data_IF_561465110778
#
_entry.id   IF_561465110778
#
_cell.length_a   1.000
_cell.length_b   1.000
_cell.length_c   1.000
_cell.angle_alpha   90.00
_cell.angle_beta   90.00
_cell.angle_gamma   90.00
#
_symmetry.space_group_name_H-M   'P 1'
#
loop_
_entity.id
_entity.type
_entity.pdbx_description
1 polymer ?
#
# COMPACT_ATOMS: atom_id res chain seq x y z
N UNK A 1 30.13 -5.43 -11.51
CA UNK A 1 29.09 -5.24 -10.79
C UNK A 1 28.04 -6.61 -10.26
N UNK A 2 28.23 -7.26 -8.87
CA UNK A 2 27.83 -8.42 -8.77
C UNK A 2 26.61 -8.76 -8.48
N UNK A 3 25.40 -9.77 -9.03
CA UNK A 3 24.64 -10.12 -9.42
C UNK A 3 24.30 -11.20 -8.30
N UNK A 4 22.92 -10.90 -7.41
CA UNK A 4 23.15 -12.21 -6.94
C UNK A 4 22.95 -12.06 -5.28
N UNK A 5 24.03 -10.96 -4.98
CA UNK A 5 23.62 -10.83 -3.59
C UNK A 5 22.86 -10.03 -2.87
N UNK A 6 22.34 -10.31 -1.48
CA UNK A 6 21.15 -10.12 -1.15
C UNK A 6 21.10 -10.24 0.30
N UNK A 7 20.27 -9.29 1.09
CA UNK A 7 19.89 -9.40 2.75
C UNK A 7 19.11 -10.54 2.43
N UNK A 8 19.41 -11.93 3.18
CA UNK A 8 18.45 -13.03 3.41
C UNK A 8 18.15 -13.10 4.61
N UNK A 9 16.74 -13.49 4.82
CA UNK A 9 16.33 -13.36 6.14
C UNK A 9 16.08 -15.20 5.93
N UNK A 10 16.98 -15.85 6.42
CA UNK A 10 17.35 -17.22 5.91
C UNK A 10 16.62 -18.30 6.96
N UNK A 11 15.23 -17.49 8.08
CA UNK A 11 15.08 -18.46 8.59
C UNK A 11 13.83 -18.19 8.84
N UNK A 12 12.61 -18.98 9.55
CA UNK A 12 11.25 -18.13 9.60
C UNK A 12 11.07 -17.08 10.87
N UNK A 13 10.80 -16.38 10.28
CA UNK A 13 10.34 -14.96 11.22
C UNK A 13 9.57 -14.87 11.97
N UNK A 14 8.62 -15.81 12.18
CA UNK A 14 7.29 -16.26 12.87
C UNK A 14 6.19 -15.03 12.85
N UNK A 15 5.23 -14.70 13.69
CA UNK A 15 4.24 -14.43 13.66
C UNK A 15 4.48 -12.58 14.36
N UNK A 16 5.52 -12.21 15.24
CA UNK A 16 5.50 -11.15 15.89
C UNK A 16 6.80 -10.30 15.84
N UNK A 17 7.04 -10.75 14.73
CA UNK A 17 8.56 -9.99 13.63
C UNK A 17 7.88 -8.49 13.64
N UNK A 18 8.79 -7.96 13.63
CA UNK A 18 8.51 -5.84 13.89
C UNK A 18 9.65 -5.20 13.54
N UNK A 19 9.50 -4.52 12.14
CA UNK A 19 10.45 -3.71 11.76
C UNK A 19 10.16 -2.18 11.99
N UNK A 20 11.09 -1.26 12.43
CA UNK A 20 10.26 0.09 12.90
C UNK A 20 10.49 1.07 11.54
N UNK A 21 11.87 0.53 10.88
CA UNK A 21 12.15 1.57 9.76
C UNK A 21 13.18 0.26 8.76
N UNK A 22 12.37 -0.03 7.61
CA UNK A 22 13.19 -0.38 6.28
C UNK A 22 13.53 0.45 5.78
N UNK A 23 14.57 0.99 5.12
CA UNK A 23 15.34 2.40 3.99
C UNK A 23 15.61 1.36 2.77
N UNK A 24 14.92 1.07 1.93
CA UNK A 24 15.98 0.82 1.04
C UNK A 24 17.17 2.05 0.40
N UNK A 25 18.45 1.54 -0.08
CA UNK A 25 19.44 2.19 -0.68
C UNK A 25 19.05 2.62 -2.03
N UNK A 26 19.34 3.16 -2.81
CA UNK A 26 19.17 3.25 -4.15
C UNK A 26 20.62 2.34 -4.90
N UNK A 27 19.62 1.35 -5.17
CA UNK A 27 21.01 0.09 -6.07
C UNK A 27 21.68 1.23 -7.43
N UNK A 28 22.11 0.14 -8.16
CA UNK A 28 23.01 -0.15 -9.57
C UNK A 28 21.74 0.71 -10.28
N UNK A 29 21.86 1.66 -11.28
CA UNK A 29 20.77 2.03 -12.09
C UNK A 29 20.54 0.85 -13.39
N UNK A 30 19.18 0.74 -13.69
CA UNK A 30 18.85 -0.64 -14.16
C UNK A 30 19.46 -1.89 -14.15
N UNK A 31 19.86 -2.05 -12.71
CA UNK A 31 19.96 -3.59 -12.55
C UNK A 31 19.45 -3.36 -11.01
N UNK A 32 18.80 -5.27 -10.61
CA UNK A 32 18.26 -5.17 -9.46
C UNK A 32 19.73 -6.16 -9.09
N UNK A 33 20.80 -5.58 -8.38
CA UNK A 33 22.15 -6.01 -7.59
C UNK A 33 21.73 -6.37 -5.84
N UNK A 34 21.10 -5.67 -5.48
CA UNK A 34 20.67 -5.94 -4.16
C UNK A 34 19.42 -6.05 -3.62
N UNK A 35 18.69 -6.38 -2.47
CA UNK A 35 17.64 -6.68 -2.03
C UNK A 35 17.34 -7.00 -0.89
N UNK A 36 15.98 -7.56 -0.35
CA UNK A 36 15.90 -8.09 0.87
C UNK A 36 14.68 -9.53 0.43
N UNK A 37 15.25 -10.48 1.05
CA UNK A 37 14.48 -11.67 0.76
C UNK A 37 14.35 -12.60 2.34
N UNK A 38 13.08 -12.32 2.09
CA UNK A 38 12.92 -13.59 3.32
C UNK A 38 12.27 -15.40 3.31
N UNK A 39 13.12 -16.67 3.53
CA UNK A 39 12.65 -17.48 3.96
C UNK A 39 11.23 -18.12 3.93
N UNK A 40 10.49 -17.31 4.79
CA UNK A 40 8.91 -17.90 5.65
C UNK A 40 8.46 -16.90 6.67
N UNK A 41 7.19 -16.87 7.14
CA UNK A 41 6.98 -16.46 8.22
C UNK A 41 5.42 -15.76 8.18
N UNK A 42 5.01 -15.81 8.98
CA UNK A 42 3.49 -15.83 9.27
C UNK A 42 2.92 -14.07 9.08
N UNK A 43 3.39 -13.53 9.93
CA UNK A 43 3.50 -12.07 10.07
C UNK A 43 4.66 -10.91 10.16
N UNK A 44 4.75 -10.16 9.36
CA UNK A 44 5.94 -8.89 9.55
C UNK A 44 5.21 -7.39 9.53
N UNK A 45 5.24 -6.76 10.61
CA UNK A 45 4.77 -5.52 10.84
C UNK A 45 6.15 -4.34 10.80
N UNK A 46 6.03 -3.57 9.48
CA UNK A 46 6.68 -2.45 9.45
C UNK A 46 6.25 -0.97 10.26
N UNK A 47 6.65 -0.29 10.61
CA UNK A 47 6.08 1.12 10.54
C UNK A 47 6.65 2.24 9.36
N UNK A 48 7.37 1.89 8.70
CA UNK A 48 8.00 3.00 7.64
C UNK A 48 8.99 2.07 6.75
N UNK A 49 8.58 2.63 5.49
CA UNK A 49 8.76 1.68 4.52
C UNK A 49 9.28 2.90 3.62
N UNK A 50 10.61 3.06 3.45
CA UNK A 50 11.20 3.98 2.56
C UNK A 50 11.69 2.83 1.31
N UNK A 51 11.52 3.01 -0.16
CA UNK A 51 11.68 2.39 -1.00
C UNK A 51 12.66 2.95 -1.90
N UNK A 52 13.65 2.71 -2.72
CA UNK A 52 14.36 2.77 -3.16
C UNK A 52 14.89 2.83 -4.46
N UNK A 53 14.49 3.30 -6.04
CA UNK A 53 15.05 2.54 -7.12
C UNK A 53 16.08 1.82 -7.01
N UNK A 54 15.91 0.70 -8.03
CA UNK A 54 17.06 -0.06 -8.43
C UNK A 54 17.24 -1.66 -7.49
N UNK A 55 16.19 -1.36 -6.36
CA UNK A 55 16.72 -2.60 -5.18
C UNK A 55 14.64 -2.63 -5.15
N UNK A 56 15.01 -4.15 -3.85
CA UNK A 56 13.95 -4.98 -3.86
C UNK A 56 13.49 -5.19 -3.16
N UNK A 57 12.49 -6.00 -2.20
CA UNK A 57 12.12 -6.06 -1.20
C UNK A 57 10.47 -7.10 -1.24
N UNK A 58 11.33 -8.68 -1.28
CA UNK A 58 10.55 -9.99 -1.81
C UNK A 58 9.98 -10.73 -0.47
N UNK A 59 8.89 -10.03 -0.13
CA UNK A 59 8.31 -11.02 1.07
C UNK A 59 7.41 -11.62 0.50
N UNK A 60 7.25 -11.90 -0.43
CA UNK A 60 6.18 -13.51 -1.09
C UNK A 60 6.23 -14.49 -0.54
N UNK A 61 7.40 -14.60 0.61
CA UNK A 61 7.34 -15.94 1.50
C UNK A 61 6.45 -15.50 3.17
N UNK A 62 6.36 -14.11 3.34
CA UNK A 62 5.68 -13.91 4.65
C UNK A 62 4.00 -13.74 4.29
N UNK A 63 3.45 -14.10 4.84
CA UNK A 63 2.30 -14.32 4.64
C UNK A 63 1.07 -13.05 4.53
N UNK A 64 1.44 -12.64 5.71
CA UNK A 64 1.38 -11.02 6.18
C UNK A 64 1.80 -10.22 6.28
N UNK A 65 2.10 -8.97 5.30
CA UNK A 65 2.84 -7.44 5.86
C UNK A 65 1.90 -6.91 5.97
N UNK A 66 2.24 -5.83 7.46
CA UNK A 66 1.26 -4.57 7.88
C UNK A 66 2.27 -3.58 7.80
N UNK A 67 2.02 -2.32 7.45
CA UNK A 67 2.24 -1.28 7.62
C UNK A 67 1.48 -0.75 8.26
N UNK A 68 2.36 0.13 9.14
CA UNK A 68 1.54 0.75 10.22
C UNK A 68 1.67 2.35 10.17
N UNK A 69 2.59 2.81 9.43
CA UNK A 69 2.87 4.30 9.27
C UNK A 69 2.90 4.67 7.77
N UNK A 70 4.27 4.23 6.98
CA UNK A 70 3.99 4.99 5.79
C UNK A 70 5.09 3.87 5.19
N UNK A 71 4.51 3.71 3.56
CA UNK A 71 4.90 3.03 2.45
C UNK A 71 5.00 3.87 1.06
N UNK A 72 6.81 4.56 0.99
CA UNK A 72 6.57 5.91 0.34
C UNK A 72 8.57 5.95 -0.21
N UNK A 73 8.07 6.60 -1.41
CA UNK A 73 9.94 6.71 -1.72
C UNK A 73 10.91 7.54 -1.02
N UNK A 74 11.67 6.96 -0.83
CA UNK A 74 12.70 7.36 0.26
C UNK A 74 13.41 8.85 0.07
N UNK A 75 13.99 9.61 0.78
CA UNK A 75 13.74 10.89 1.18
C UNK A 75 14.50 11.86 0.09
N UNK A 76 14.92 11.17 -1.07
CA UNK A 76 15.40 11.41 -2.51
C UNK A 76 14.81 12.31 -3.15
N UNK A 77 13.48 13.35 -2.85
CA UNK A 77 12.19 14.00 -3.38
C UNK A 77 11.62 13.28 -4.70
N UNK A 78 11.51 13.75 -5.30
CA UNK A 78 10.26 12.97 -6.00
C UNK A 78 10.81 11.83 -7.21
N UNK A 79 9.83 10.67 -6.45
CA UNK A 79 10.16 9.29 -7.37
C UNK A 79 10.73 9.07 -8.41
N UNK A 80 11.79 8.38 -9.31
CA UNK A 80 12.07 8.08 -10.19
C UNK A 80 12.64 6.72 -9.88
N UNK A 81 12.64 6.16 -11.30
CA UNK A 81 13.50 4.62 -11.40
C UNK A 81 12.46 3.81 -11.29
N UNK A 82 12.80 2.54 -10.67
CA UNK A 82 11.94 1.52 -10.40
C UNK A 82 12.33 0.97 -9.58
N UNK A 83 11.57 0.50 -7.98
CA UNK A 83 11.78 -0.31 -6.87
C UNK A 83 11.08 -1.55 -7.37
N UNK A 84 11.06 -2.69 -6.59
CA UNK A 84 10.07 -3.81 -7.21
C UNK A 84 9.81 -4.61 -5.50
N UNK A 85 8.31 -4.05 -5.13
CA UNK A 85 7.78 -4.62 -3.87
C UNK A 85 6.65 -5.87 -4.35
N UNK A 86 7.52 -7.13 -3.23
CA UNK A 86 6.66 -8.43 -4.42
C UNK A 86 6.24 -8.91 -2.35
N UNK A 87 4.36 -8.99 -2.31
CA UNK A 87 4.45 -9.09 -0.88
C UNK A 87 3.28 -10.61 -1.69
N UNK A 88 2.92 -11.66 -0.26
CA UNK A 88 1.93 -12.36 -0.11
C UNK A 88 0.86 -11.46 0.11
N UNK A 89 0.52 -11.67 1.32
CA UNK A 89 -0.64 -10.10 1.40
C UNK A 89 -0.06 -8.96 2.29
N UNK A 90 -0.77 -7.42 1.24
CA UNK A 90 -0.46 -6.43 1.90
C UNK A 90 -1.62 -6.05 3.34
N UNK A 91 -1.18 -5.45 4.01
CA UNK A 91 -2.65 -4.43 5.06
C UNK A 91 -1.71 -3.22 5.07
N UNK A 92 -2.42 -2.11 4.49
CA UNK A 92 -2.12 -0.83 5.35
C UNK A 92 -3.47 -0.94 6.62
N UNK A 93 -2.18 -0.47 7.90
CA UNK A 93 -2.83 -0.44 8.83
C UNK A 93 -3.91 0.84 9.16
N UNK A 94 -4.35 1.57 10.25
CA UNK A 94 -5.44 2.57 10.59
C UNK A 94 -4.41 3.94 10.37
N UNK A 95 -4.95 4.67 9.78
CA UNK A 95 -3.91 5.72 9.56
C UNK A 95 -2.93 5.52 8.55
N UNK A 96 -2.74 4.58 7.92
CA UNK A 96 -1.15 4.39 7.78
C UNK A 96 -1.13 4.95 5.67
N UNK A 97 -0.22 5.54 5.73
CA UNK A 97 -0.33 5.71 4.05
C UNK A 97 0.71 5.15 3.18
N UNK A 98 0.25 4.97 1.94
CA UNK A 98 0.83 4.47 0.75
C UNK A 98 1.08 5.20 -0.36
N UNK A 99 2.46 5.91 -0.56
CA UNK A 99 2.38 6.82 -1.79
C UNK A 99 2.99 5.71 -3.13
N UNK A 100 2.11 5.62 -3.83
CA UNK A 100 1.72 4.68 -5.12
C UNK A 100 1.77 5.05 -6.54
N UNK A 101 2.76 4.82 -7.28
CA UNK A 101 3.16 4.68 -8.91
C UNK A 101 4.09 3.65 -9.07
N UNK A 102 4.03 4.19 -10.65
CA UNK A 102 4.75 3.66 -11.47
C UNK A 102 5.92 2.68 -11.04
N UNK A 103 6.75 3.72 -10.34
CA UNK A 103 7.87 3.59 -9.28
C UNK A 103 8.30 2.77 -8.82
N UNK A 104 7.24 2.54 -7.94
CA UNK A 104 7.14 1.59 -6.77
C UNK A 104 6.54 -0.23 -6.76
N UNK A 105 6.04 -0.43 -8.20
CA UNK A 105 6.04 -1.57 -9.12
C UNK A 105 5.66 -2.43 -7.80
N UNK A 106 4.33 -2.38 -7.19
CA UNK A 106 4.07 -3.34 -6.37
C UNK A 106 3.30 -4.00 -6.57
N UNK A 107 3.92 -5.79 -6.20
CA UNK A 107 3.02 -6.59 -6.64
C UNK A 107 2.41 -7.40 -5.48
N UNK A 108 1.15 -7.65 -5.54
CA UNK A 108 0.37 -8.31 -4.45
C UNK A 108 -0.30 -9.88 -4.96
N UNK A 109 0.58 -10.75 -4.42
CA UNK A 109 -0.12 -12.55 -5.09
C UNK A 109 -1.14 -12.74 -4.29
N UNK A 110 -1.78 -12.34 -3.29
CA UNK A 110 -2.57 -12.86 -2.49
C UNK A 110 -3.70 -11.37 -2.45
N UNK A 111 -3.83 -11.17 -1.12
CA UNK A 111 -4.67 -10.31 -0.36
C UNK A 111 -4.27 -8.79 -0.23
N UNK A 112 -4.95 -7.94 -0.74
CA UNK A 112 -4.45 -6.49 -0.05
C UNK A 112 -6.01 -5.97 0.77
N UNK A 113 -5.12 -5.58 1.56
CA UNK A 113 -6.51 -4.51 3.13
C UNK A 113 -5.88 -3.55 3.06
N UNK A 114 -6.88 -2.56 2.68
CA UNK A 114 -6.81 -1.13 3.23
C UNK A 114 -7.70 -0.56 4.67
N UNK A 115 -6.78 -1.22 5.87
CA UNK A 115 -7.69 -0.58 6.72
C UNK A 115 -7.79 0.38 7.45
N UNK A 116 -8.66 1.63 7.01
CA UNK A 116 -8.37 2.77 7.01
C UNK A 116 -7.34 3.41 6.81
N UNK A 117 -6.90 3.43 6.00
CA UNK A 117 -5.28 3.66 5.79
C UNK A 117 -5.72 4.49 4.53
N UNK A 118 -4.83 5.31 3.89
CA UNK A 118 -4.69 6.11 2.66
C UNK A 118 -3.58 5.95 1.64
N UNK A 119 -4.14 5.52 0.37
CA UNK A 119 -3.01 5.36 -1.04
C UNK A 119 -3.74 6.61 -1.88
N UNK A 120 -2.03 7.43 -1.87
CA UNK A 120 -1.46 8.33 -2.47
C UNK A 120 -1.39 8.07 -3.61
N UNK A 121 -2.42 7.82 -4.54
CA UNK A 121 -1.62 8.08 -6.67
C UNK A 121 -0.73 9.24 -7.00
N UNK A 122 0.31 8.80 -7.80
CA UNK A 122 1.02 9.90 -8.01
C UNK A 122 0.57 9.94 -9.66
N UNK A 123 -0.04 11.10 -10.23
CA UNK A 123 0.01 11.48 -11.94
C UNK A 123 1.20 11.49 -12.70
N UNK A 124 1.33 10.74 -13.46
CA UNK A 124 2.39 10.66 -14.06
C UNK A 124 2.40 10.56 -15.58
N UNK A 125 2.50 11.74 -16.93
CA UNK A 125 2.23 11.81 -17.91
C UNK A 125 1.11 11.86 -18.48
N UNK A 126 0.14 12.16 -17.17
CA UNK A 126 -1.49 12.52 -17.35
C UNK A 126 -2.11 10.85 -17.03
N UNK A 127 -1.13 10.32 -16.33
CA UNK A 127 -1.54 8.59 -16.32
C UNK A 127 -1.52 7.95 -14.93
N UNK A 128 -2.43 7.58 -14.17
CA UNK A 128 -1.60 6.73 -13.08
C UNK A 128 -1.53 4.58 -13.39
N UNK A 129 -0.66 4.62 -11.95
CA UNK A 129 -0.47 2.84 -12.06
C UNK A 129 -1.94 2.27 -11.14
N UNK A 130 -2.09 1.10 -11.98
CA UNK A 130 -3.17 0.21 -11.29
C UNK A 130 -2.69 -0.18 -10.34
N UNK A 131 -2.91 -0.23 -9.11
CA UNK A 131 -2.80 -1.43 -8.23
C UNK A 131 -3.36 -3.02 -8.35
N UNK A 132 -2.74 -4.02 -8.95
CA UNK A 132 -2.78 -5.00 -8.91
C UNK A 132 -2.87 -5.88 -7.95
N UNK A 133 -3.73 -6.47 -7.96
CA UNK A 133 -3.82 -7.71 -6.39
C UNK A 133 -5.14 -8.80 -6.65
N UNK A 134 -3.79 -10.38 -6.64
CA UNK A 134 -3.87 -11.44 -7.56
C UNK A 134 -5.09 -11.94 -6.89
N UNK A 135 -5.78 -11.97 -5.80
CA UNK A 135 -6.93 -12.36 -4.91
C UNK A 135 -7.95 -11.12 -4.85
N UNK A 136 -8.13 -10.82 -3.30
CA UNK A 136 -9.31 -9.93 -3.06
C UNK A 136 -8.67 -8.81 -2.45
N UNK A 137 -9.42 -7.37 -2.46
CA UNK A 137 -9.27 -6.20 -1.96
C UNK A 137 -10.06 -5.67 -1.46
N UNK A 138 -9.59 -5.33 -0.12
CA UNK A 138 -10.79 -5.07 0.93
C UNK A 138 -10.55 -3.95 1.52
N UNK A 139 -11.40 -2.76 1.42
CA UNK A 139 -11.53 -1.72 1.51
C UNK A 139 -12.46 -0.99 3.08
N UNK A 140 -11.87 -0.82 3.71
CA UNK A 140 -12.41 -1.06 5.10
C UNK A 140 -12.38 0.60 5.65
N UNK A 141 -13.26 1.09 5.64
CA UNK A 141 -13.71 2.78 6.61
C UNK A 141 -14.68 3.10 7.44
N UNK A 142 -14.58 4.32 7.93
CA UNK A 142 -15.58 4.46 9.03
C UNK A 142 -15.80 5.94 8.64
N UNK A 143 -17.26 6.35 9.59
CA UNK A 143 -17.95 7.74 9.33
C UNK A 143 -17.04 8.96 10.13
N UNK A 144 -16.05 8.48 10.78
CA UNK A 144 -15.00 9.78 11.09
C UNK A 144 -15.06 10.87 10.30
N UNK A 145 -15.92 12.19 10.49
CA UNK A 145 -15.65 13.50 10.15
C UNK A 145 -14.17 13.54 10.39
N UNK A 146 -12.98 14.27 9.62
CA UNK A 146 -11.89 14.59 9.93
C UNK A 146 -12.39 15.99 10.12
N UNK A 147 -11.59 16.60 11.40
CA UNK A 147 -12.00 18.45 12.13
C UNK A 147 -11.18 19.04 10.68
N UNK A 148 -10.24 18.53 10.24
CA UNK A 148 -9.40 19.76 9.52
C UNK A 148 -10.20 19.68 7.98
N UNK A 149 -10.78 19.09 7.42
CA UNK A 149 -11.36 18.77 6.17
C UNK A 149 -12.51 19.16 5.95
N UNK A 150 -13.13 18.72 7.71
CA UNK A 150 -15.14 18.57 7.87
C UNK A 150 -15.51 17.94 6.93
N UNK A 151 -14.86 16.42 6.55
CA UNK A 151 -15.00 15.58 5.72
C UNK A 151 -14.38 14.50 5.87
N UNK A 152 -15.19 12.68 5.77
CA UNK A 152 -14.45 11.43 6.03
C UNK A 152 -13.07 11.43 5.27
N UNK A 153 -12.47 11.25 5.99
CA UNK A 153 -11.27 10.53 5.77
C UNK A 153 -10.71 9.46 4.20
N UNK A 154 -10.38 10.16 3.29
CA UNK A 154 -10.50 9.31 1.84
C UNK A 154 -9.64 7.80 1.90
N UNK A 155 -9.66 7.11 1.94
CA UNK A 155 -8.84 5.71 1.60
C UNK A 155 -7.96 5.68 0.35
N UNK A 156 -8.38 6.49 -0.80
CA UNK A 156 -7.34 6.73 -1.96
C UNK A 156 -7.55 8.39 -2.20
N UNK A 157 -6.35 9.11 -2.78
CA UNK A 157 -6.10 10.11 -3.21
C UNK A 157 -5.55 9.92 -4.10
N UNK A 158 -5.66 11.01 -5.57
CA UNK A 158 -5.39 11.32 -6.78
C UNK A 158 -4.51 12.32 -6.59
N UNK A 159 -3.34 12.64 -6.29
CA UNK A 159 -2.42 13.68 -6.09
C UNK A 159 -2.06 14.30 -7.57
N UNK A 160 -2.48 15.88 -7.71
CA UNK A 160 -2.92 16.42 -9.25
C UNK A 160 -3.52 15.61 -10.07
N UNK A 161 -4.50 15.46 -9.75
CA UNK A 161 -5.44 14.38 -10.70
C UNK A 161 -5.75 15.85 -11.61
N UNK A 162 -6.05 17.15 -11.67
CA UNK A 162 -5.89 18.27 -12.32
C UNK A 162 -4.96 17.20 -14.12
N UNK A 163 -4.32 16.72 -13.82
CA UNK A 163 -2.78 16.67 -14.84
C UNK A 163 -3.20 15.49 -15.91
N UNK A 164 -4.27 14.61 -15.29
CA UNK A 164 -4.78 13.45 -15.94
C UNK A 164 -5.11 13.61 -17.21
N UNK A 165 -5.15 12.56 -17.90
CA UNK A 165 -6.02 12.67 -19.10
C UNK A 165 -7.20 12.53 -19.38
N UNK A 166 -8.10 13.54 -19.96
CA UNK A 166 -9.71 13.65 -19.86
C UNK A 166 -10.18 12.74 -20.76
N UNK A 167 -11.32 11.94 -20.70
CA UNK A 167 -12.13 11.21 -21.61
C UNK A 167 -11.31 9.79 -21.59
N UNK A 168 -10.69 9.27 -20.44
CA UNK A 168 -10.26 7.97 -20.47
C UNK A 168 -10.19 7.52 -19.24
N UNK A 169 -10.46 6.14 -18.90
CA UNK A 169 -10.99 5.32 -18.10
C UNK A 169 -9.68 5.22 -17.52
N UNK A 170 -9.49 5.69 -16.13
CA UNK A 170 -8.13 5.54 -15.04
C UNK A 170 -8.13 4.26 -13.76
N UNK A 171 -8.02 3.40 -14.57
CA UNK A 171 -7.76 2.06 -12.91
C UNK A 171 -7.22 2.25 -12.50
N UNK A 172 -7.69 2.33 -10.80
CA UNK A 172 -6.94 2.48 -9.62
C UNK A 172 -6.77 1.54 -9.08
N UNK A 173 -7.31 0.34 -8.98
CA UNK A 173 -7.68 -0.94 -8.20
C UNK A 173 -8.14 -2.25 -9.39
N UNK A 174 -7.19 -3.04 -9.39
CA UNK A 174 -7.71 -4.22 -10.09
C UNK A 174 -7.67 -5.74 -9.14
N UNK A 175 -8.62 -6.24 -8.79
CA UNK A 175 -8.68 -7.05 -7.87
C UNK A 175 -10.14 -8.34 -8.63
N UNK A 176 -9.91 -10.09 -8.31
CA UNK A 176 -10.79 -10.63 -8.33
C UNK A 176 -12.14 -10.07 -7.42
N UNK A 177 -12.05 -9.77 -6.45
CA UNK A 177 -13.29 -8.76 -5.85
C UNK A 177 -12.68 -7.93 -5.36
N UNK A 178 -13.79 -6.81 -5.42
CA UNK A 178 -13.44 -5.70 -3.98
C UNK A 178 -14.73 -5.43 -3.00
N UNK A 179 -14.35 -6.00 -1.87
CA UNK A 179 -15.18 -5.38 -0.72
C UNK A 179 -14.97 -4.19 0.00
N UNK A 180 -16.27 -3.86 0.47
CA UNK A 180 -16.17 -2.74 1.21
C UNK A 180 -16.85 -2.93 2.57
N UNK A 181 -16.02 -2.48 3.37
CA UNK A 181 -16.54 -2.58 5.03
C UNK A 181 -16.49 -1.63 5.56
N UNK A 182 -17.58 -0.63 6.69
CA UNK A 182 -17.96 0.44 6.91
C UNK A 182 -18.03 -0.80 8.48
N UNK A 183 -16.67 0.17 9.47
CA UNK A 183 -16.32 -0.25 10.70
C UNK A 183 -16.90 0.72 11.68
N UNK A 184 -17.58 0.22 12.58
CA UNK A 184 -17.48 1.21 13.97
C UNK A 184 -16.22 2.00 14.51
N UNK A 185 -16.19 3.33 14.91
CA UNK A 185 -15.57 3.65 15.89
C UNK A 185 -15.41 3.64 17.22
N UNK A 186 -14.69 2.95 17.83
CA UNK A 186 -14.25 2.51 19.09
C UNK A 186 -14.46 4.23 20.46
N UNK A 187 -15.82 3.91 20.96
CA UNK A 187 -16.47 5.08 21.73
C UNK A 187 -17.41 5.99 20.90
N UNK A 188 -17.48 5.63 19.57
CA UNK A 188 -19.15 5.87 18.83
C UNK A 188 -20.02 4.87 19.32
N UNK A 189 -21.32 5.54 19.82
CA UNK A 189 -22.00 4.81 19.95
C UNK A 189 -22.53 4.01 18.70
N UNK A 190 -23.13 2.46 18.37
CA UNK A 190 -23.34 1.99 17.34
C UNK A 190 -24.61 2.69 16.80
N UNK A 191 -25.06 3.52 17.35
CA UNK A 191 -26.26 4.21 16.83
C UNK A 191 -26.22 5.32 16.12
N UNK A 192 -24.98 5.50 15.68
CA UNK A 192 -24.41 6.63 14.42
C UNK A 192 -24.08 5.19 13.21
N UNK A 193 -23.57 4.30 13.16
CA UNK A 193 -24.18 3.71 12.23
C UNK A 193 -25.17 3.64 11.55
N UNK A 194 -26.04 4.77 11.53
CA UNK A 194 -27.13 5.43 11.44
C UNK A 194 -27.33 4.31 9.71
N UNK A 195 -28.46 3.64 10.11
CA UNK A 195 -28.84 2.67 8.51
C UNK A 195 -28.76 3.54 7.40
N UNK A 196 -27.48 3.79 6.70
CA UNK A 196 -27.54 4.53 6.07
C UNK A 196 -28.39 3.50 4.46
N UNK A 197 -29.16 3.81 3.86
CA UNK A 197 -29.95 3.18 2.48
C UNK A 197 -28.83 3.34 1.38
N UNK A 198 -27.62 3.84 1.43
CA UNK A 198 -26.99 4.20 0.43
C UNK A 198 -26.03 2.80 1.11
N UNK A 199 -25.94 1.67 -0.53
CA UNK A 199 -24.53 0.81 -0.24
C UNK A 199 -23.43 1.17 0.01
N UNK A 200 -22.25 -0.22 0.35
CA UNK A 200 -21.39 0.17 0.66
C UNK A 200 -20.22 1.02 -0.43
N UNK A 201 -21.02 0.34 -1.86
CA UNK A 201 -19.72 0.86 -2.70
C UNK A 201 -19.94 2.39 -2.65
N UNK A 202 -21.22 3.14 -2.66
CA UNK A 202 -21.60 4.15 -2.95
C UNK A 202 -21.01 5.16 -1.70
N UNK A 203 -20.72 4.61 -0.41
CA UNK A 203 -20.61 5.47 0.77
C UNK A 203 -18.86 5.26 0.34
N UNK A 204 -18.54 4.48 -0.26
CA UNK A 204 -16.88 4.21 -0.74
C UNK A 204 -16.43 5.23 -1.54
N UNK A 205 -17.16 5.99 -2.40
CA UNK A 205 -16.95 6.96 -3.80
C UNK A 205 -17.11 8.57 -2.58
#
# INVERSE_FOLDING_TARGET
ISVGEYTNFSEDIGNQSRINTVRLETGTRSIYSGGVKFKGGEKLVINDFSYAPWNYFDARNIKNVEITNKLAFGPQGSPWGTAKLMFNNLTLGQNAVMDYSQFSNVTIQGDFTNNQGTINYLVRGGNIETLNVGHQASMIFNNLVDSATGFYKPLIKINSAQDLIKNKEHVLVRARNIDYNLVGVQGASYDNISASNTNLQEQFK
#
